data_IF_476034002853
#
_entry.id   IF_476034002853
#
_cell.length_a   1.000
_cell.length_b   1.000
_cell.length_c   1.000
_cell.angle_alpha   90.00
_cell.angle_beta   90.00
_cell.angle_gamma   90.00
#
_symmetry.space_group_name_H-M   'P 1'
#
loop_
_entity.id
_entity.type
_entity.pdbx_description
1 polymer ?
#
# COMPACT_ATOMS: atom_id res chain seq x y z
N UNK A 1 41.75 15.02 -53.52
CA UNK A 1 42.11 14.35 -52.57
C UNK A 1 41.56 14.45 -51.29
N UNK A 2 41.95 15.98 -50.81
CA UNK A 2 41.44 16.68 -49.27
C UNK A 2 40.17 16.38 -48.97
N UNK A 3 39.18 16.25 -49.96
CA UNK A 3 37.73 16.00 -49.53
C UNK A 3 37.38 14.36 -49.19
N UNK A 4 37.88 13.64 -49.28
CA UNK A 4 37.61 12.18 -49.28
C UNK A 4 38.58 11.93 -47.83
N UNK A 5 39.59 12.90 -47.25
CA UNK A 5 39.77 12.39 -46.10
C UNK A 5 39.44 13.19 -44.52
N UNK A 6 38.35 14.29 -45.28
CA UNK A 6 37.12 15.14 -44.13
C UNK A 6 36.36 14.17 -43.99
N UNK A 7 35.90 12.79 -45.10
CA UNK A 7 34.55 12.10 -45.13
C UNK A 7 34.93 11.25 -43.76
N UNK A 8 36.27 10.50 -44.56
CA UNK A 8 36.55 9.72 -43.66
C UNK A 8 36.45 9.87 -41.98
N UNK A 9 36.88 11.38 -41.43
CA UNK A 9 37.32 11.54 -40.09
C UNK A 9 36.03 11.87 -39.13
N UNK A 10 35.11 11.92 -40.16
CA UNK A 10 33.50 12.60 -39.73
C UNK A 10 33.21 10.97 -39.50
N UNK A 11 33.25 9.91 -39.64
CA UNK A 11 32.98 8.65 -40.19
C UNK A 11 33.48 7.79 -38.72
N UNK A 12 34.36 8.52 -38.26
CA UNK A 12 35.63 7.80 -37.06
C UNK A 12 34.89 8.23 -35.89
N UNK A 13 34.42 9.58 -35.40
CA UNK A 13 33.76 9.79 -34.84
C UNK A 13 32.53 9.22 -34.17
N UNK A 14 31.65 8.02 -34.95
CA UNK A 14 30.63 8.12 -34.47
C UNK A 14 30.14 6.35 -34.17
N UNK A 15 31.82 5.91 -33.52
CA UNK A 15 31.84 4.75 -33.40
C UNK A 15 32.41 4.68 -31.92
N UNK A 16 32.14 5.56 -31.52
CA UNK A 16 32.37 5.83 -30.06
C UNK A 16 31.30 4.95 -28.61
N UNK A 17 31.81 3.18 -29.12
CA UNK A 17 30.89 2.44 -28.03
C UNK A 17 30.96 3.17 -27.08
N UNK A 18 29.38 3.47 -26.01
CA UNK A 18 29.03 4.28 -25.67
C UNK A 18 29.96 2.96 -24.17
N UNK A 19 30.81 2.71 -24.02
CA UNK A 19 30.95 2.14 -22.39
C UNK A 19 30.07 2.36 -21.41
N UNK A 20 29.21 1.45 -21.24
CA UNK A 20 28.37 1.41 -19.92
C UNK A 20 29.20 0.95 -18.98
N UNK A 21 29.72 1.74 -18.43
CA UNK A 21 30.11 1.32 -17.13
C UNK A 21 29.31 0.57 -16.50
N UNK A 22 29.65 -0.34 -15.73
CA UNK A 22 29.21 -1.17 -14.92
C UNK A 22 28.74 -0.41 -13.73
N UNK A 23 27.59 -0.41 -13.80
CA UNK A 23 26.60 0.57 -12.41
C UNK A 23 27.35 -0.42 -11.42
N UNK A 24 28.22 0.12 -10.68
CA UNK A 24 28.69 -0.56 -9.14
C UNK A 24 28.01 0.14 -8.41
N UNK A 25 27.44 -1.01 -8.07
CA UNK A 25 26.54 -1.26 -6.76
C UNK A 25 27.09 0.09 -6.10
N UNK A 26 26.45 0.99 -5.37
CA UNK A 26 26.93 1.79 -4.22
C UNK A 26 27.53 1.17 -3.02
N UNK A 27 27.47 0.14 -2.64
CA UNK A 27 27.36 -0.49 -1.53
C UNK A 27 27.42 -2.02 -1.68
N UNK A 28 29.02 -2.37 -0.99
CA UNK A 28 29.28 -3.96 -1.00
C UNK A 28 28.88 -5.15 -0.68
N UNK A 29 27.23 -5.01 0.21
CA UNK A 29 26.06 -5.96 0.54
C UNK A 29 24.98 -5.55 -0.42
N UNK A 30 25.34 -4.51 -1.44
CA UNK A 30 24.00 -4.52 -2.31
C UNK A 30 24.53 -5.14 -3.81
N UNK A 31 24.15 -6.78 -4.14
CA UNK A 31 24.71 -6.75 -5.31
C UNK A 31 23.78 -6.77 -6.66
N UNK A 32 24.84 -6.46 -8.21
CA UNK A 32 24.15 -5.79 -9.02
C UNK A 32 22.69 -6.09 -9.54
N UNK A 33 22.47 -8.05 -9.49
CA UNK A 33 21.33 -8.08 -9.77
C UNK A 33 19.98 -8.53 -8.98
N UNK A 34 20.13 -8.22 -7.87
CA UNK A 34 18.97 -8.20 -6.87
C UNK A 34 18.07 -6.93 -6.99
N UNK A 35 16.75 -7.75 -6.90
CA UNK A 35 15.67 -6.65 -7.26
C UNK A 35 15.45 -5.10 -6.80
N UNK A 36 16.13 -5.16 -5.47
CA UNK A 36 16.52 -3.79 -4.61
C UNK A 36 17.32 -3.04 -5.26
N UNK A 37 18.38 -3.23 -6.44
CA UNK A 37 19.61 -2.24 -6.40
C UNK A 37 19.19 -1.22 -6.69
N UNK A 38 18.53 -0.99 -8.10
CA UNK A 38 17.84 0.07 -8.40
C UNK A 38 17.41 1.39 -7.66
N UNK A 39 16.74 0.77 -6.95
CA UNK A 39 15.97 1.65 -5.97
C UNK A 39 16.90 2.23 -4.74
N UNK A 40 18.23 0.95 -4.32
CA UNK A 40 19.27 2.09 -3.36
C UNK A 40 19.60 2.82 -4.52
N UNK A 41 20.30 2.69 -4.87
CA UNK A 41 21.35 3.08 -6.03
C UNK A 41 20.40 5.03 -6.68
N UNK A 42 19.37 4.72 -6.32
CA UNK A 42 18.08 6.08 -6.88
C UNK A 42 18.33 7.00 -5.87
N UNK A 43 17.89 5.93 -4.19
CA UNK A 43 17.79 7.23 -3.34
C UNK A 43 19.01 7.55 -2.64
N UNK A 44 20.39 6.88 -3.01
CA UNK A 44 21.87 7.36 -2.97
C UNK A 44 21.92 8.23 -3.59
N UNK A 45 21.52 7.90 -4.72
CA UNK A 45 21.74 9.26 -6.18
C UNK A 45 21.38 10.55 -5.86
N UNK A 46 20.29 10.71 -4.76
CA UNK A 46 19.52 11.51 -4.73
C UNK A 46 19.77 11.89 -3.02
N UNK A 47 20.37 11.74 -2.67
CA UNK A 47 20.99 11.61 -0.74
C UNK A 47 19.81 11.01 0.32
N UNK A 48 18.79 10.74 -0.60
CA UNK A 48 17.95 10.00 0.62
C UNK A 48 18.12 8.95 1.25
N UNK A 49 18.88 8.19 1.01
CA UNK A 49 19.70 7.13 2.05
C UNK A 49 21.28 7.29 1.98
N UNK A 50 21.52 6.75 2.96
CA UNK A 50 23.23 6.49 3.21
C UNK A 50 23.56 5.51 3.42
N UNK A 51 24.54 4.49 3.28
CA UNK A 51 25.25 3.75 3.40
C UNK A 51 25.69 4.29 5.48
N UNK A 52 26.35 3.00 6.31
CA UNK A 52 26.56 3.17 7.49
C UNK A 52 28.08 2.87 7.30
N UNK A 53 28.72 3.41 8.68
CA UNK A 53 30.18 3.79 8.87
C UNK A 53 30.90 2.74 7.82
N UNK A 54 30.60 1.43 8.18
CA UNK A 54 31.70 0.57 7.93
C UNK A 54 31.06 0.37 6.01
N UNK A 55 30.74 0.86 5.21
CA UNK A 55 30.54 0.69 3.86
C UNK A 55 29.31 0.31 3.56
N UNK A 56 28.44 -0.65 4.19
CA UNK A 56 27.06 -1.48 4.09
C UNK A 56 25.92 -0.56 3.77
N UNK A 57 24.97 -1.23 3.06
CA UNK A 57 23.44 0.10 3.20
C UNK A 57 22.88 -1.16 3.76
N UNK A 58 23.09 -2.25 4.04
CA UNK A 58 22.25 -3.29 5.30
C UNK A 58 20.90 -4.15 4.52
N UNK A 59 20.44 -4.10 3.16
CA UNK A 59 19.48 -3.96 2.86
C UNK A 59 18.17 -4.97 3.54
N UNK A 60 18.76 -6.34 4.31
CA UNK A 60 17.18 -6.94 4.77
C UNK A 60 17.08 -6.15 5.94
N UNK A 61 18.28 -5.37 6.93
CA UNK A 61 18.13 -4.25 7.76
C UNK A 61 16.59 -3.50 7.96
N UNK A 62 16.26 -3.56 9.52
CA UNK A 62 14.81 -3.37 9.52
C UNK A 62 14.71 -1.68 9.50
N UNK A 63 13.55 -0.85 8.89
CA UNK A 63 14.00 0.72 8.95
C UNK A 63 13.32 0.82 10.12
N UNK A 64 14.20 2.21 10.75
CA UNK A 64 13.30 2.83 12.07
C UNK A 64 12.63 3.93 11.61
N UNK A 65 11.56 4.31 12.60
CA UNK A 65 10.88 5.63 12.56
C UNK A 65 12.02 6.88 12.13
N UNK A 66 13.15 7.25 12.99
CA UNK A 66 13.92 8.01 12.71
C UNK A 66 14.06 8.10 11.00
N UNK A 67 14.85 6.65 10.52
CA UNK A 67 15.24 6.74 9.07
C UNK A 67 14.45 7.09 7.96
N UNK A 68 13.09 6.56 8.61
CA UNK A 68 11.75 7.01 7.50
C UNK A 68 11.51 8.38 7.57
N UNK A 69 11.30 9.12 8.38
CA UNK A 69 11.46 10.34 8.43
C UNK A 69 12.06 10.99 8.20
N UNK A 70 13.38 10.77 8.22
CA UNK A 70 14.45 11.76 7.41
C UNK A 70 14.11 11.50 5.83
N UNK A 71 14.40 10.11 5.06
CA UNK A 71 13.98 9.58 4.16
C UNK A 71 12.78 10.74 3.25
N UNK A 72 12.01 10.99 4.07
CA UNK A 72 10.68 11.33 3.83
C UNK A 72 11.17 13.24 4.05
N UNK A 73 12.01 13.89 4.49
CA UNK A 73 12.46 14.58 5.20
C UNK A 73 13.15 15.39 3.94
N UNK A 74 14.70 14.38 3.61
CA UNK A 74 15.03 14.88 2.51
C UNK A 74 14.83 15.37 1.26
N UNK A 75 13.32 14.42 0.68
CA UNK A 75 13.03 14.29 -0.29
C UNK A 75 11.99 15.90 -0.95
N UNK A 76 12.20 16.44 0.19
CA UNK A 76 11.75 17.89 0.09
C UNK A 76 12.39 18.71 0.70
N UNK A 77 11.89 20.66 0.00
CA UNK A 77 12.15 21.04 0.79
C UNK A 77 11.38 21.78 2.14
N UNK A 78 11.72 21.01 3.06
CA UNK A 78 10.93 21.26 4.24
C UNK A 78 11.51 22.26 5.18
N UNK A 79 10.55 23.26 6.11
CA UNK A 79 11.61 24.12 7.12
C UNK A 79 10.83 23.83 8.61
N UNK A 80 10.99 24.17 9.64
CA UNK A 80 10.56 23.90 10.94
C UNK A 80 10.54 25.27 11.89
N UNK A 81 10.05 25.56 13.00
CA UNK A 81 10.19 26.68 13.47
C UNK A 81 10.40 26.78 15.08
N UNK A 82 10.39 24.68 15.30
CA UNK A 82 10.33 24.73 16.69
C UNK A 82 11.71 24.74 17.24
N UNK A 83 11.83 25.05 18.78
CA UNK A 83 12.88 24.84 19.36
C UNK A 83 13.37 22.97 20.19
N UNK A 84 14.52 22.70 19.72
CA UNK A 84 14.93 21.15 19.64
C UNK A 84 15.35 20.63 21.03
N UNK A 85 15.36 19.76 21.64
CA UNK A 85 15.34 19.54 22.75
C UNK A 85 17.49 19.22 22.33
N UNK A 86 17.44 18.68 21.18
CA UNK A 86 19.00 18.31 21.03
C UNK A 86 19.36 16.84 21.40
N UNK A 87 18.23 15.97 21.85
CA UNK A 87 18.75 14.39 22.35
C UNK A 87 18.96 13.25 21.44
N UNK A 88 18.11 13.54 20.06
CA UNK A 88 18.06 12.61 18.85
C UNK A 88 18.32 13.10 17.13
N UNK A 89 19.34 12.25 16.71
CA UNK A 89 19.52 13.19 15.21
C UNK A 89 18.96 13.28 14.66
N UNK A 90 17.37 12.48 14.66
CA UNK A 90 16.22 12.96 14.03
C UNK A 90 15.27 13.94 14.03
N UNK A 91 15.38 14.33 15.39
CA UNK A 91 14.97 15.83 15.81
C UNK A 91 14.65 16.93 14.25
N UNK A 92 15.24 17.17 13.82
CA UNK A 92 15.06 18.24 12.99
C UNK A 92 14.20 17.69 12.18
N UNK A 93 14.27 16.10 11.29
CA UNK A 93 13.39 15.94 10.27
C UNK A 93 12.32 15.76 11.06
N UNK A 94 12.03 15.20 12.43
CA UNK A 94 10.73 15.19 12.75
C UNK A 94 10.00 16.48 12.67
N UNK A 95 10.50 16.98 13.19
CA UNK A 95 9.81 18.67 13.27
C UNK A 95 9.79 19.40 12.56
N UNK A 96 10.08 19.33 11.05
CA UNK A 96 9.82 19.39 9.44
C UNK A 96 8.91 18.65 9.48
N UNK A 97 8.93 17.29 9.46
CA UNK A 97 7.15 16.86 9.03
C UNK A 97 6.03 17.09 10.36
N UNK A 98 6.15 16.96 11.68
CA UNK A 98 5.64 17.20 12.01
C UNK A 98 4.41 18.46 11.89
N UNK A 99 5.13 19.57 11.75
CA UNK A 99 4.85 21.21 11.43
C UNK A 99 4.22 20.68 10.11
N UNK A 100 4.67 20.35 8.95
CA UNK A 100 4.13 20.10 7.49
C UNK A 100 2.89 19.28 7.71
N UNK A 101 2.34 18.51 9.05
CA UNK A 101 1.58 17.89 8.86
C UNK A 101 1.76 16.03 8.48
N UNK A 102 2.66 15.83 8.13
CA UNK A 102 2.90 14.46 7.27
C UNK A 102 2.91 13.56 8.52
N UNK A 103 2.54 13.56 9.74
CA UNK A 103 3.29 12.88 11.23
C UNK A 103 1.34 13.00 11.55
N UNK A 104 0.55 13.76 11.14
CA UNK A 104 -1.03 13.81 11.74
C UNK A 104 -1.09 12.40 11.66
N UNK A 105 -1.94 12.01 12.96
CA UNK A 105 -3.15 10.71 12.60
C UNK A 105 -2.31 9.41 13.28
N UNK A 106 -0.94 9.94 14.19
CA UNK A 106 0.65 8.93 14.52
C UNK A 106 0.45 9.66 15.66
N UNK A 107 1.09 8.48 16.66
CA UNK A 107 1.09 8.80 17.88
C UNK A 107 2.87 8.73 18.02
N UNK A 108 3.62 9.43 17.42
CA UNK A 108 4.85 9.43 17.67
C UNK A 108 5.60 10.43 17.84
N UNK A 109 5.93 10.58 19.28
CA UNK A 109 6.34 11.69 19.80
C UNK A 109 7.73 11.75 19.64
N UNK A 110 8.76 13.15 19.78
CA UNK A 110 9.93 13.43 19.41
C UNK A 110 10.90 12.65 20.47
N UNK A 111 10.39 11.55 20.92
CA UNK A 111 11.38 10.88 21.85
C UNK A 111 12.77 9.90 21.49
N UNK A 112 13.48 9.54 22.16
CA UNK A 112 14.44 8.66 21.53
C UNK A 112 14.25 7.69 21.22
N UNK A 113 12.96 6.43 22.02
CA UNK A 113 12.48 5.62 22.15
C UNK A 113 11.45 5.26 21.06
N UNK A 114 10.53 6.67 21.12
CA UNK A 114 9.57 6.39 19.87
C UNK A 114 10.54 6.43 18.12
N UNK A 115 11.58 7.05 18.36
CA UNK A 115 12.44 7.35 17.07
C UNK A 115 13.10 5.97 16.51
N UNK A 116 13.44 5.17 17.77
CA UNK A 116 14.17 4.42 17.67
C UNK A 116 13.11 3.06 17.35
N UNK A 117 12.28 3.13 17.29
CA UNK A 117 11.39 1.92 16.64
C UNK A 117 11.52 1.76 15.17
N UNK A 118 10.97 0.48 15.39
CA UNK A 118 10.92 0.04 13.69
C UNK A 118 9.54 0.80 13.07
N UNK A 119 9.50 1.01 12.29
CA UNK A 119 8.42 1.51 11.62
C UNK A 119 7.53 0.25 10.81
N UNK A 120 6.41 0.53 10.85
CA UNK A 120 4.82 -0.74 10.57
C UNK A 120 4.60 -0.11 9.24
N UNK A 121 4.16 -0.61 7.88
CA UNK A 121 3.56 -0.56 7.06
C UNK A 121 2.61 0.34 7.01
N UNK A 122 1.62 0.28 8.06
CA UNK A 122 0.64 0.84 8.83
C UNK A 122 1.07 2.84 8.66
N UNK A 123 1.91 3.03 9.45
CA UNK A 123 2.47 4.46 9.88
C UNK A 123 3.39 4.87 8.49
N UNK A 124 3.98 4.02 7.67
CA UNK A 124 4.39 4.40 6.28
C UNK A 124 3.51 5.15 5.79
N UNK A 125 2.15 4.31 5.64
CA UNK A 125 1.05 4.60 4.91
C UNK A 125 0.02 6.03 5.22
N UNK A 126 -0.03 5.86 6.56
CA UNK A 126 -0.39 7.47 7.08
C UNK A 126 0.85 8.45 6.41
N UNK A 127 2.08 8.25 6.74
CA UNK A 127 2.76 9.32 5.96
C UNK A 127 3.28 9.21 4.78
N UNK A 128 2.98 8.48 4.19
CA UNK A 128 3.01 8.33 2.42
C UNK A 128 2.00 9.50 2.46
N UNK A 129 0.68 9.09 2.70
CA UNK A 129 -0.57 9.73 2.18
C UNK A 129 -0.68 11.17 2.40
N UNK A 130 -0.29 11.40 4.01
CA UNK A 130 -0.16 12.81 4.62
C UNK A 130 0.86 13.86 3.16
N UNK A 131 2.10 13.24 3.18
CA UNK A 131 2.99 13.87 2.19
C UNK A 131 2.62 14.39 0.97
N UNK A 132 2.18 13.00 0.66
CA UNK A 132 1.44 13.40 -1.01
C UNK A 132 0.21 14.40 -1.16
N UNK A 133 -0.57 14.55 -0.18
CA UNK A 133 -1.50 15.16 -0.41
C UNK A 133 -1.06 17.32 0.35
N UNK A 134 -0.33 16.92 1.54
CA UNK A 134 0.20 18.37 2.16
C UNK A 134 1.77 19.24 1.55
N UNK A 135 2.35 17.96 1.25
CA UNK A 135 3.83 18.47 0.97
C UNK A 135 3.82 18.30 -0.53
N UNK A 136 3.27 17.43 -1.52
CA UNK A 136 3.34 17.32 -2.87
C UNK A 136 2.04 17.92 -3.56
N UNK A 137 0.86 18.47 -3.04
CA UNK A 137 -0.57 18.40 -3.37
C UNK A 137 -1.27 17.53 -4.07
N UNK A 138 -0.87 16.23 -4.00
CA UNK A 138 -1.16 15.33 -5.44
C UNK A 138 -2.84 15.04 -4.78
N UNK A 139 -3.79 15.07 -5.50
CA UNK A 139 -5.33 14.74 -4.96
C UNK A 139 -5.20 12.98 -4.92
N UNK A 140 -6.31 13.00 -4.41
CA UNK A 140 -6.53 11.54 -3.79
C UNK A 140 -7.05 10.82 -4.92
N UNK A 141 -6.95 9.48 -4.44
CA UNK A 141 -7.43 8.25 -5.85
C UNK A 141 -9.09 7.99 -5.08
N UNK A 142 -9.63 7.45 -6.28
CA UNK A 142 -11.39 7.02 -5.79
C UNK A 142 -10.80 5.51 -5.38
N UNK A 143 -11.32 5.62 -3.96
CA UNK A 143 -11.01 4.26 -3.23
C UNK A 143 -12.21 3.57 -2.20
N UNK A 144 -13.37 4.04 -3.36
CA UNK A 144 -14.21 3.40 -2.56
C UNK A 144 -14.83 1.83 -2.74
N UNK A 145 -14.65 0.90 -3.44
CA UNK A 145 -13.73 -0.20 -3.55
C UNK A 145 -12.84 -0.89 -2.56
N UNK A 146 -12.12 -0.23 -2.13
CA UNK A 146 -10.75 -1.00 -1.24
C UNK A 146 -11.10 -2.23 -0.31
N UNK A 147 -12.54 -2.12 0.12
CA UNK A 147 -12.64 -3.30 1.45
C UNK A 147 -12.89 -4.43 0.05
N UNK A 148 -13.10 -4.45 -0.98
CA UNK A 148 -13.02 -5.71 -1.66
C UNK A 148 -11.82 -5.85 -2.29
N UNK A 149 -10.92 -5.15 -2.56
CA UNK A 149 -9.44 -5.14 -3.33
C UNK A 149 -8.55 -5.79 -2.65
N UNK A 150 -8.69 -5.30 -1.01
CA UNK A 150 -7.57 -5.42 -0.33
C UNK A 150 -8.06 -6.37 0.25
N UNK A 151 -7.26 -7.78 0.26
CA UNK A 151 -7.66 -9.36 1.00
C UNK A 151 -8.01 -9.13 2.61
N UNK A 152 -7.02 -8.09 3.24
CA UNK A 152 -7.09 -7.96 4.57
C UNK A 152 -7.48 -7.15 5.08
N UNK A 153 -8.23 -6.50 4.39
CA UNK A 153 -8.92 -5.25 4.84
C UNK A 153 -9.91 -5.39 6.08
N UNK A 154 -10.48 -6.27 6.34
CA UNK A 154 -11.56 -6.33 7.60
C UNK A 154 -10.70 -6.36 8.77
N UNK A 155 -8.94 -6.61 8.45
CA UNK A 155 -8.41 -6.39 10.04
C UNK A 155 -7.59 -5.66 9.88
N UNK A 156 -7.69 -4.30 8.81
CA UNK A 156 -6.93 -2.76 9.08
C UNK A 156 -8.10 -2.29 9.96
N UNK A 157 -7.16 -1.72 11.19
CA UNK A 157 -7.73 -1.00 12.23
C UNK A 157 -8.64 0.46 11.27
N UNK A 158 -9.26 1.21 11.43
CA UNK A 158 -10.33 1.94 10.69
C UNK A 158 -9.50 3.45 10.76
N UNK A 159 -8.63 3.74 11.64
CA UNK A 159 -7.56 4.96 12.09
C UNK A 159 -7.01 4.69 10.72
N UNK A 160 -6.32 3.63 9.98
CA UNK A 160 -5.71 3.66 9.34
C UNK A 160 -5.97 3.03 7.97
N UNK A 161 -7.61 2.84 7.66
CA UNK A 161 -7.89 2.23 6.50
C UNK A 161 -7.77 3.46 5.13
N UNK A 162 -8.04 4.50 5.65
CA UNK A 162 -8.11 5.67 4.33
C UNK A 162 -6.52 5.93 4.00
N UNK A 163 -5.51 5.90 4.67
CA UNK A 163 -4.05 5.76 4.01
C UNK A 163 -3.70 4.49 3.88
N UNK A 164 -3.71 3.55 3.91
CA UNK A 164 -4.02 2.11 3.28
C UNK A 164 -4.15 2.42 2.08
N UNK A 165 -5.73 2.57 1.69
CA UNK A 165 -6.19 2.90 0.46
C UNK A 165 -5.54 3.45 -0.14
N UNK A 166 -4.85 4.68 -0.08
CA UNK A 166 -4.58 5.84 -0.88
C UNK A 166 -3.30 5.19 -1.62
N UNK A 167 -2.40 4.54 -0.57
CA UNK A 167 -0.95 4.13 -0.76
C UNK A 167 -1.02 2.71 -1.91
N UNK A 168 -2.21 2.05 -1.50
CA UNK A 168 -1.95 1.05 -2.58
C UNK A 168 -3.01 1.47 -3.66
N UNK A 169 -3.61 1.70 -4.12
CA UNK A 169 -4.28 3.00 -4.86
C UNK A 169 -3.51 3.35 -6.05
N UNK A 170 -2.50 4.17 -5.19
CA UNK A 170 -1.70 4.78 -6.00
C UNK A 170 -0.46 3.77 -6.20
N UNK A 171 -0.29 2.57 -6.13
CA UNK A 171 0.76 1.61 -6.47
C UNK A 171 2.25 2.00 -5.67
N UNK A 172 2.15 2.34 -4.73
CA UNK A 172 3.16 3.09 -3.38
C UNK A 172 3.80 2.18 -3.28
N UNK A 173 2.99 1.42 -1.81
CA UNK A 173 2.60 0.27 -1.27
C UNK A 173 1.85 -0.76 -1.95
N UNK A 174 2.18 -1.80 -2.33
CA UNK A 174 1.58 -2.80 -2.82
C UNK A 174 1.49 -3.67 -1.45
N UNK A 175 0.76 -4.67 -2.07
CA UNK A 175 0.25 -6.25 -1.22
C UNK A 175 1.47 -7.13 -1.22
N UNK A 176 1.20 -8.18 -0.09
CA UNK A 176 2.65 -8.87 0.02
C UNK A 176 2.48 -10.43 -0.38
N UNK A 177 3.47 -11.09 -0.03
CA UNK A 177 3.50 -12.52 -0.47
C UNK A 177 3.10 -12.85 0.83
N UNK A 178 2.08 -13.92 1.00
CA UNK A 178 1.95 -14.58 2.12
C UNK A 178 3.37 -15.59 2.80
N UNK A 179 2.84 -16.38 3.47
CA UNK A 179 4.26 -16.87 4.36
C UNK A 179 4.90 -18.23 3.28
N UNK A 180 3.53 -18.90 2.32
CA UNK A 180 3.61 -19.88 1.47
C UNK A 180 4.36 -19.18 0.70
N UNK A 181 4.30 -18.12 0.55
CA UNK A 181 5.48 -17.05 -1.22
C UNK A 181 4.43 -17.12 -2.61
N UNK A 182 3.10 -16.75 -1.65
CA UNK A 182 2.32 -17.09 -3.01
C UNK A 182 1.42 -15.62 -2.89
N UNK A 183 1.75 -14.30 -4.10
CA UNK A 183 1.09 -13.54 -3.88
C UNK A 183 -0.77 -13.59 -3.68
N UNK A 184 -0.32 -12.64 -1.99
CA UNK A 184 -2.10 -12.67 -1.48
C UNK A 184 -2.62 -11.60 -1.71
N UNK A 185 -1.66 -10.51 -2.11
CA UNK A 185 -1.89 -9.12 -2.07
C UNK A 185 -2.06 -8.57 -0.89
N UNK A 186 -2.14 -8.72 0.39
CA UNK A 186 -2.77 -8.51 1.62
C UNK A 186 -1.89 -7.54 2.31
N UNK A 187 -1.98 -6.41 2.61
CA UNK A 187 -1.44 -5.46 2.99
C UNK A 187 -0.43 -5.68 4.23
N UNK A 188 -0.45 -6.48 5.34
CA UNK A 188 0.23 -6.61 5.91
C UNK A 188 0.51 -5.64 6.88
N UNK A 189 -0.40 -4.84 7.64
CA UNK A 189 0.18 -3.24 8.12
C UNK A 189 0.72 -3.45 9.33
N UNK A 190 1.56 -4.42 10.11
CA UNK A 190 1.70 -4.24 10.94
C UNK A 190 3.51 -4.86 10.66
N UNK A 191 3.37 -5.58 9.99
CA UNK A 191 5.11 -5.92 9.01
C UNK A 191 5.69 -4.58 9.45
N UNK A 192 7.13 -4.93 9.35
CA UNK A 192 8.06 -3.62 9.62
C UNK A 192 8.88 -3.61 8.19
N UNK A 193 9.16 -2.72 7.48
CA UNK A 193 9.89 -2.70 6.39
C UNK A 193 11.65 -2.91 6.20
N UNK A 194 12.10 -3.26 5.44
CA UNK A 194 13.30 -3.48 4.98
C UNK A 194 13.97 -2.30 4.83
N UNK A 195 15.13 -1.71 4.70
CA UNK A 195 15.88 -1.22 4.01
C UNK A 195 15.86 -0.81 2.28
N UNK A 196 16.11 -1.77 1.77
CA UNK A 196 15.35 -2.13 0.41
C UNK A 196 14.05 -1.84 0.04
N UNK A 197 13.03 -2.28 0.91
CA UNK A 197 11.78 -2.17 0.66
C UNK A 197 11.31 -1.11 0.86
N UNK A 198 11.92 0.04 2.05
CA UNK A 198 11.47 1.27 2.03
C UNK A 198 12.15 2.05 0.90
N UNK A 199 13.25 1.67 0.27
CA UNK A 199 14.25 2.26 -0.70
C UNK A 199 13.03 2.72 -2.31
N UNK A 200 12.52 0.88 -2.33
CA UNK A 200 10.97 0.80 -3.75
C UNK A 200 10.58 1.61 -3.28
N UNK A 201 9.39 2.06 -2.01
CA UNK A 201 8.65 2.63 -1.93
C UNK A 201 8.54 4.56 -1.73
N UNK A 202 10.49 4.88 -1.82
CA UNK A 202 10.51 6.22 -1.70
C UNK A 202 10.42 6.89 -3.07
N UNK A 203 11.07 5.33 -4.20
CA UNK A 203 11.37 5.66 -5.35
C UNK A 203 10.41 5.39 -6.11
N UNK A 204 9.03 4.93 -5.71
CA UNK A 204 7.30 5.09 -6.19
C UNK A 204 6.68 6.18 -5.78
N UNK A 205 7.41 6.89 -4.56
CA UNK A 205 6.36 8.09 -3.67
C UNK A 205 6.92 9.07 -4.97
N UNK A 206 8.21 9.24 -5.27
CA UNK A 206 8.76 10.29 -5.95
C UNK A 206 8.59 10.33 -7.45
N UNK A 207 8.71 9.07 -8.01
CA UNK A 207 8.36 8.73 -9.38
C UNK A 207 7.22 8.33 -9.63
N UNK A 208 6.25 9.32 -10.17
CA UNK A 208 4.98 8.51 -10.36
C UNK A 208 5.13 7.28 -11.46
N UNK A 209 5.76 7.52 -12.80
CA UNK A 209 5.77 6.93 -13.58
C UNK A 209 6.47 5.30 -12.77
N UNK A 210 7.01 5.22 -11.92
CA UNK A 210 7.52 3.51 -11.39
C UNK A 210 6.36 3.11 -10.14
N UNK A 211 5.16 3.67 -10.06
CA UNK A 211 3.94 3.14 -9.65
C UNK A 211 3.07 2.13 -10.28
N UNK A 212 2.70 1.70 -9.46
CA UNK A 212 2.08 -0.13 -10.20
C UNK A 212 0.49 0.39 -9.64
N UNK A 213 -0.49 1.31 -10.24
CA UNK A 213 -1.37 2.14 -9.94
C UNK A 213 -2.64 0.74 -9.51
N UNK A 214 -3.04 0.50 -8.54
CA UNK A 214 -4.76 -0.33 -8.59
C UNK A 214 -5.83 0.22 -8.89
N UNK A 215 -7.11 0.05 -9.36
CA UNK A 215 -8.05 0.52 -9.42
C UNK A 215 -8.73 -0.07 -8.62
N UNK A 216 -9.03 0.83 -7.57
CA UNK A 216 -9.97 0.59 -6.01
C UNK A 216 -11.07 1.10 -6.46
N UNK A 217 -11.57 1.61 -7.33
CA UNK A 217 -12.89 2.37 -7.67
C UNK A 217 -13.99 1.18 -7.94
N UNK A 218 -15.06 1.81 -7.19
CA UNK A 218 -16.38 0.59 -7.60
C UNK A 218 -17.40 1.08 -8.58
N UNK A 219 -17.31 0.69 -9.78
CA UNK A 219 -18.18 1.75 -11.00
C UNK A 219 -19.27 0.91 -10.95
N UNK A 220 -19.94 0.10 -9.78
CA UNK A 220 -21.42 -0.97 -10.19
C UNK A 220 -21.99 0.24 -9.96
N UNK A 221 -22.91 0.30 -10.22
CA UNK A 221 -23.94 1.56 -10.37
C UNK A 221 -24.99 0.73 -9.35
N UNK A 222 -24.93 -0.77 -9.77
CA UNK A 222 -25.73 -1.34 -8.42
C UNK A 222 -25.19 -1.33 -7.01
N UNK A 223 -24.29 -1.23 -6.31
CA UNK A 223 -23.29 -1.58 -5.64
C UNK A 223 -23.28 -0.31 -5.03
N UNK A 224 -23.70 -0.46 -3.59
CA UNK A 224 -23.71 0.26 -2.31
C UNK A 224 -22.07 0.70 -2.00
N UNK A 225 -21.59 1.39 -1.98
CA UNK A 225 -20.39 1.79 -1.99
C UNK A 225 -19.86 1.48 0.08
N UNK A 226 -20.54 1.34 0.72
CA UNK A 226 -20.68 1.02 1.91
C UNK A 226 -20.86 -0.45 2.09
N UNK A 227 -21.29 -1.35 1.04
CA UNK A 227 -22.02 -2.58 1.53
C UNK A 227 -20.39 -3.24 1.79
N UNK A 228 -21.03 -3.92 3.10
CA UNK A 228 -19.26 -4.50 3.83
C UNK A 228 -19.14 -6.44 3.13
N UNK A 229 -18.20 -6.59 2.88
CA UNK A 229 -18.06 -7.79 2.61
C UNK A 229 -18.95 -9.03 3.74
N UNK A 230 -19.41 -10.33 2.79
CA UNK A 230 -19.24 -11.07 3.69
C UNK A 230 -21.10 -11.20 4.01
N UNK A 231 -21.68 -12.43 4.45
CA UNK A 231 -23.21 -12.11 4.13
C UNK A 231 -23.76 -11.86 5.58
N UNK A 232 -23.12 -12.00 7.16
CA UNK A 232 -23.70 -11.33 7.99
C UNK A 232 -23.41 -10.21 8.18
N UNK A 233 -22.11 -9.56 8.23
CA UNK A 233 -21.54 -8.07 8.45
C UNK A 233 -22.95 -7.30 6.97
N UNK A 234 -23.27 -7.94 5.70
CA UNK A 234 -23.82 -7.39 4.75
C UNK A 234 -25.40 -7.19 5.48
N UNK A 235 -25.57 -8.28 6.04
CA UNK A 235 -27.56 -8.57 6.54
C UNK A 235 -27.63 -7.32 7.35
N UNK A 236 -27.03 -7.04 8.09
CA UNK A 236 -27.10 -6.20 9.53
C UNK A 236 -26.62 -4.94 8.78
N UNK A 237 -25.75 -4.10 8.07
CA UNK A 237 -25.43 -3.21 7.11
C UNK A 237 -26.92 -3.09 6.21
N UNK A 238 -27.42 -3.74 5.23
CA UNK A 238 -28.61 -3.82 4.76
C UNK A 238 -30.25 -3.62 5.30
N UNK A 239 -29.99 -4.41 6.69
CA UNK A 239 -31.27 -3.77 7.50
C UNK A 239 -31.21 -2.37 8.56
N UNK A 240 -29.82 -2.08 9.01
CA UNK A 240 -29.49 -0.39 9.20
C UNK A 240 -29.52 0.25 7.70
N UNK A 241 -29.73 0.18 6.82
CA UNK A 241 -30.16 1.24 5.73
C UNK A 241 -31.10 0.96 4.83
N UNK A 242 -31.71 0.41 5.52
CA UNK A 242 -33.50 0.22 4.75
C UNK A 242 -33.54 -0.88 3.95
N UNK A 243 -32.57 -1.80 3.90
CA UNK A 243 -32.75 -2.29 2.83
C UNK A 243 -33.54 -3.72 2.90
N UNK A 244 -34.11 -4.42 2.47
CA UNK A 244 -34.93 -5.87 3.09
C UNK A 244 -34.27 -7.19 2.24
N UNK A 245 -33.92 -7.91 2.65
CA UNK A 245 -33.45 -9.05 1.70
C UNK A 245 -34.90 -9.70 1.54
N UNK A 246 -34.91 -10.58 0.07
CA UNK A 246 -36.03 -11.03 -0.24
C UNK A 246 -36.00 -12.71 1.02
N UNK A 247 -37.01 -12.42 1.62
CA UNK A 247 -37.12 -13.41 3.29
C UNK A 247 -37.51 -14.90 2.54
N UNK A 248 -38.01 -15.10 1.10
CA UNK A 248 -38.01 -16.60 0.53
C UNK A 248 -36.66 -17.40 0.36
N UNK A 249 -35.67 -17.04 0.17
CA UNK A 249 -34.55 -17.72 0.11
C UNK A 249 -34.14 -18.29 1.44
N UNK A 250 -34.18 -19.99 1.66
CA UNK A 250 -33.84 -20.36 2.62
C UNK A 250 -32.28 -20.18 3.28
N UNK A 251 -32.04 -20.19 4.30
CA UNK A 251 -30.43 -19.58 4.51
C UNK A 251 -29.04 -20.30 4.06
N UNK A 252 -29.32 -21.61 3.86
CA UNK A 252 -28.79 -22.62 2.92
C UNK A 252 -28.12 -21.89 1.37
N UNK A 253 -29.61 -21.85 0.95
CA UNK A 253 -29.26 -21.34 -0.55
C UNK A 253 -29.03 -20.05 -0.43
N UNK A 254 -29.06 -19.38 0.37
CA UNK A 254 -28.11 -17.63 0.45
C UNK A 254 -26.89 -17.72 0.84
N UNK A 255 -26.41 -18.72 1.63
CA UNK A 255 -25.08 -19.14 1.75
C UNK A 255 -24.49 -19.51 0.83
N UNK A 256 -24.87 -20.34 -0.10
CA UNK A 256 -24.43 -20.98 -0.92
C UNK A 256 -24.52 -19.78 -2.69
N UNK A 257 -25.68 -18.91 -2.38
CA UNK A 257 -25.25 -17.77 -3.60
C UNK A 257 -24.18 -17.07 -2.95
N UNK A 258 -23.61 -16.68 -2.16
CA UNK A 258 -22.47 -15.45 -1.54
C UNK A 258 -20.98 -16.62 -1.83
N UNK A 259 -21.23 -17.88 -1.11
CA UNK A 259 -20.42 -18.49 -0.93
C UNK A 259 -19.97 -19.58 -2.01
N UNK A 260 -20.86 -20.41 -2.71
CA UNK A 260 -20.56 -21.78 -3.66
C UNK A 260 -19.98 -22.71 -2.86
N UNK A 261 -20.09 -22.78 -1.89
CA UNK A 261 -20.18 -23.63 -1.05
C UNK A 261 -21.08 -23.98 0.83
N UNK A 262 -22.02 -23.97 0.94
CA UNK A 262 -22.77 -23.38 2.04
C UNK A 262 -22.22 -24.04 3.97
N UNK A 263 -21.31 -25.41 3.34
CA UNK A 263 -20.71 -25.47 4.75
C UNK A 263 -18.68 -25.05 4.47
N UNK A 264 -18.59 -24.16 3.43
CA UNK A 264 -17.66 -24.19 3.56
C UNK A 264 -17.08 -22.50 4.36
N UNK A 265 -16.50 -21.89 5.39
CA UNK A 265 -16.71 -21.06 5.80
C UNK A 265 -15.40 -20.03 6.07
N UNK A 266 -14.28 -20.83 5.32
CA UNK A 266 -12.79 -19.96 5.47
C UNK A 266 -12.24 -20.95 4.61
N UNK A 267 -11.12 -20.49 4.02
CA UNK A 267 -9.95 -21.07 2.71
C UNK A 267 -8.51 -20.87 3.61
N UNK A 268 -7.70 -21.57 3.33
CA UNK A 268 -6.47 -21.26 3.91
C UNK A 268 -5.71 -20.70 3.02
N UNK A 269 -5.77 -20.22 1.68
CA UNK A 269 -5.02 -19.44 1.17
C UNK A 269 -5.64 -18.63 -0.08
N UNK A 270 -5.42 -17.85 -0.80
CA UNK A 270 -6.32 -16.90 -2.13
C UNK A 270 -6.68 -17.85 -3.03
N UNK A 271 -5.58 -18.86 -3.11
CA UNK A 271 -5.62 -19.85 -4.35
C UNK A 271 -7.11 -21.19 -3.89
N UNK A 272 -7.43 -21.25 -2.53
CA UNK A 272 -8.11 -22.05 -2.43
C UNK A 272 -9.73 -21.72 -2.53
N UNK A 273 -9.73 -19.61 -2.40
CA UNK A 273 -10.64 -19.07 -2.33
C UNK A 273 -11.26 -18.90 -3.52
N UNK A 274 -10.07 -18.70 -4.61
CA UNK A 274 -10.47 -18.15 -5.29
C UNK A 274 -11.79 -18.70 -6.78
N UNK A 275 -11.67 -20.22 -6.52
CA UNK A 275 -12.76 -20.72 -7.58
C UNK A 275 -14.05 -20.16 -6.63
N UNK A 276 -13.99 -19.92 -5.26
CA UNK A 276 -15.30 -19.40 -4.98
C UNK A 276 -15.63 -17.45 -4.71
N UNK A 277 -14.87 -16.65 -5.43
CA UNK A 277 -15.04 -15.90 -5.50
C UNK A 277 -15.38 -15.72 -6.60
N UNK A 278 -16.65 -14.61 -6.57
CA UNK A 278 -17.41 -14.25 -7.34
C UNK A 278 -18.43 -12.90 -7.10
N UNK A 279 -18.59 -12.55 -8.16
CA UNK A 279 -19.57 -11.48 -8.32
C UNK A 279 -21.10 -12.31 -8.21
N UNK A 280 -21.58 -11.77 -7.36
CA UNK A 280 -23.48 -12.23 -7.33
C UNK A 280 -24.20 -11.00 -7.17
N UNK A 281 -25.63 -11.38 -8.03
CA UNK A 281 -26.36 -10.21 -7.51
C UNK A 281 -27.47 -10.80 -6.92
N UNK A 282 -27.98 -9.73 -5.90
CA UNK A 282 -28.69 -10.25 -4.92
C UNK A 282 -30.04 -9.35 -5.37
N UNK A 283 -31.51 -9.63 -4.82
CA UNK A 283 -32.86 -9.02 -4.73
C UNK A 283 -32.93 -8.67 -3.59
N UNK A 284 -32.92 -7.06 -3.59
CA UNK A 284 -33.32 -6.60 -2.53
C UNK A 284 -34.28 -5.47 -2.54
N UNK A 285 -35.07 -5.24 -1.28
CA UNK A 285 -36.24 -4.09 -1.29
C UNK A 285 -35.49 -3.13 -0.70
N UNK A 286 -35.94 -2.12 -1.47
CA UNK A 286 -34.94 -0.57 -0.77
C UNK A 286 -36.70 -0.28 -0.06
N UNK A 287 -36.42 0.30 1.25
CA UNK A 287 -37.61 0.86 1.70
C UNK A 287 -37.49 2.16 1.67
N UNK A 288 -38.75 2.70 1.09
CA UNK A 288 -38.68 4.40 0.88
C UNK A 288 -39.27 5.06 2.11
N UNK A 289 -38.94 6.24 2.29
CA UNK A 289 -39.55 6.91 3.35
C UNK A 289 -41.08 6.95 3.69
N UNK A 290 -42.01 6.91 2.46
CA UNK A 290 -43.49 6.57 3.08
C UNK A 290 -43.80 5.40 2.92
N UNK A 291 -42.77 4.55 3.29
CA UNK A 291 -43.23 2.68 3.43
C UNK A 291 -43.52 1.86 2.50
N UNK A 292 -43.04 2.37 1.35
CA UNK A 292 -43.55 2.21 0.15
C UNK A 292 -42.21 0.90 -0.12
N UNK A 293 -41.98 0.15 -0.58
CA UNK A 293 -41.03 -1.04 -1.12
C UNK A 293 -40.64 -0.48 -2.40
N UNK A 294 -39.30 -0.46 -3.16
CA UNK A 294 -38.76 -0.59 -4.63
C UNK A 294 -37.85 -1.99 -4.83
N UNK A 295 -38.20 -2.33 -5.47
CA UNK A 295 -37.14 -3.05 -6.19
C UNK A 295 -35.56 -3.33 -6.06
N UNK A 296 -34.56 -3.40 -5.88
CA UNK A 296 -32.87 -3.35 -6.26
C UNK A 296 -32.87 -4.65 -6.14
N UNK A 297 -31.43 -4.19 -7.54
CA UNK A 297 -30.55 -5.31 -7.64
C UNK A 297 -29.29 -4.78 -7.05
N UNK A 298 -28.25 -5.70 -5.91
CA UNK A 298 -27.30 -5.59 -5.67
C UNK A 298 -26.46 -6.49 -6.44
N UNK A 299 -25.36 -6.10 -6.83
CA UNK A 299 -23.95 -7.01 -7.90
C UNK A 299 -23.29 -6.40 -6.03
N UNK A 300 -22.28 -7.68 -5.99
CA UNK A 300 -21.06 -8.02 -4.73
C UNK A 300 -20.42 -8.80 -5.00
N UNK A 301 -19.38 -8.23 -5.14
CA UNK A 301 -18.02 -9.63 -4.79
C UNK A 301 -17.82 -10.05 -3.16
N UNK A 302 -17.97 -10.99 -3.60
CA UNK A 302 -17.85 -11.70 -2.64
C UNK A 302 -16.57 -12.38 -1.81
N UNK A 303 -15.41 -12.54 -1.17
CA UNK A 303 -14.85 -12.64 -0.36
C UNK A 303 -14.38 -13.71 0.58
N UNK A 304 -15.26 -14.85 0.64
CA UNK A 304 -15.39 -15.76 1.98
C UNK A 304 -14.44 -16.24 2.65
N UNK A 305 -13.16 -15.98 2.02
CA UNK A 305 -11.43 -16.28 2.93
C UNK A 305 -11.23 -14.75 4.00
N UNK A 306 -12.35 -13.55 3.49
CA UNK A 306 -11.50 -12.49 4.29
C UNK A 306 -12.92 -12.45 5.66
N UNK A 307 -13.62 -12.78 5.37
CA UNK A 307 -14.82 -12.63 6.64
C UNK A 307 -14.78 -13.52 7.82
N UNK A 308 -13.73 -14.56 8.21
CA UNK A 308 -13.85 -15.57 8.95
C UNK A 308 -12.43 -16.08 9.74
N UNK A 309 -11.54 -15.62 9.78
CA UNK A 309 -9.87 -16.14 10.04
C UNK A 309 -9.08 -14.75 10.51
N UNK A 310 -9.75 -14.90 12.05
CA UNK A 310 -8.43 -14.30 12.89
C UNK A 310 -7.46 -14.73 13.06
N UNK A 311 -7.13 -15.62 12.51
CA UNK A 311 -5.49 -16.27 12.29
C UNK A 311 -4.45 -15.42 11.12
N UNK A 312 -5.73 -15.19 10.38
CA UNK A 312 -4.73 -14.27 9.02
C UNK A 312 -3.98 -12.81 9.91
N UNK A 313 -4.34 -12.47 10.89
CA UNK A 313 -3.51 -11.66 11.87
C UNK A 313 -2.29 -11.96 12.82
N UNK A 314 -2.32 -13.12 12.87
CA UNK A 314 -0.83 -13.70 13.04
C UNK A 314 -0.14 -13.78 11.78
N UNK A 315 -1.00 -14.50 10.96
CA UNK A 315 0.14 -14.81 9.83
C UNK A 315 0.90 -12.80 9.05
N UNK A 316 0.09 -12.17 9.43
CA UNK A 316 0.98 -10.60 9.15
C UNK A 316 1.89 -10.07 10.06
N UNK A 317 2.04 -11.26 11.29
CA UNK A 317 2.59 -10.07 12.51
C UNK A 317 3.52 -10.48 12.93
N UNK A 318 4.09 -12.15 12.23
CA UNK A 318 5.49 -12.42 13.01
C UNK A 318 5.98 -13.21 11.72
N UNK A 319 7.11 -12.34 11.51
CA UNK A 319 8.60 -12.61 10.87
C UNK A 319 9.71 -11.43 11.16
#
# INVERSE_FOLDING_TARGET
>A
MRKRILAALLCACLLVPALTAPAFAAFPDVPADEWYTEYVDFCTEKGIVNGFEDGTFRPTGYLRRSEFIKMLATSASLTYKSELPGKHWAEEYWAMLSENGVLEGLDIPCTFDALQAKTTRYEMAVMIRNFLAKVRGETEAVTNGAARRIPDWAYIPEAYRGAVAQVYAKGIINGMKNTAGAEDGSFCGERKLTRAQASAVMVRLLDPARRAPVDLSDNNPYRLADAPNGLQPFMIWARENGYMLNNNEPRGAFNKLFFGDENKTYFASAEEAAPYMRDVTVNVWQLQPDGTKTQAVLKLTVHKYLAADASRTQRCGSA
#
